data_IF_996103394953
#
_entry.id   IF_996103394953
#
_cell.length_a   1.000
_cell.length_b   1.000
_cell.length_c   1.000
_cell.angle_alpha   90.00
_cell.angle_beta   90.00
_cell.angle_gamma   90.00
#
_symmetry.space_group_name_H-M   'P 1'
#
loop_
_entity.id
_entity.type
_entity.pdbx_description
1 polymer ?
#
# COMPACT_ATOMS: atom_id res chain seq x y z
N UNK A 1 16.57 2.72 8.71
CA UNK A 1 16.01 1.64 8.30
C UNK A 1 17.05 0.79 7.38
N UNK A 2 17.02 -0.58 7.68
CA UNK A 2 17.92 -1.40 6.86
C UNK A 2 17.35 -1.75 5.28
N UNK A 3 17.75 -1.39 4.36
CA UNK A 3 17.68 -1.60 3.12
C UNK A 3 17.83 -3.42 2.60
N UNK A 4 16.67 -3.67 2.08
CA UNK A 4 16.70 -4.88 1.75
C UNK A 4 17.84 -5.29 1.19
N UNK A 5 18.41 -6.49 0.98
CA UNK A 5 19.22 -6.27 -0.28
C UNK A 5 19.01 -7.85 -0.74
N UNK A 6 18.23 -8.64 -0.88
CA UNK A 6 17.76 -9.82 -1.14
C UNK A 6 16.35 -10.21 -0.10
N UNK A 7 15.62 -11.22 -1.36
CA UNK A 7 14.57 -11.83 -0.89
C UNK A 7 14.66 -13.24 -0.83
N UNK A 8 15.70 -13.83 -1.43
CA UNK A 8 16.02 -15.06 -1.57
C UNK A 8 15.54 -15.89 -0.38
N UNK A 9 15.78 -15.79 0.46
CA UNK A 9 15.40 -16.57 1.50
C UNK A 9 13.78 -16.59 2.15
N UNK A 10 13.15 -15.69 1.60
CA UNK A 10 11.50 -15.42 2.16
C UNK A 10 10.97 -16.76 1.34
N UNK A 11 10.17 -17.44 2.66
CA UNK A 11 9.44 -18.76 1.76
C UNK A 11 8.19 -18.06 1.46
N UNK A 12 7.69 -17.37 2.02
CA UNK A 12 6.14 -16.83 1.50
C UNK A 12 6.16 -15.99 0.10
N UNK A 13 5.59 -16.54 -0.96
CA UNK A 13 5.57 -16.26 -2.42
C UNK A 13 4.85 -14.71 -2.41
N UNK A 14 4.37 -14.66 -1.60
CA UNK A 14 3.25 -13.02 -1.79
C UNK A 14 4.43 -11.78 -1.04
N UNK A 15 4.69 -12.43 0.34
CA UNK A 15 5.96 -11.64 1.18
C UNK A 15 7.01 -11.22 0.14
N UNK A 16 7.94 -12.38 -0.81
CA UNK A 16 8.83 -12.59 -1.04
C UNK A 16 8.36 -11.61 -2.40
N UNK A 17 7.50 -11.69 -3.23
CA UNK A 17 7.38 -10.39 -4.38
C UNK A 17 6.75 -8.99 -3.86
N UNK A 18 6.49 -8.72 -2.83
CA UNK A 18 5.68 -7.43 -2.47
C UNK A 18 7.53 -6.73 -2.28
N UNK A 19 8.04 -7.25 -1.36
CA UNK A 19 9.63 -7.14 -0.54
C UNK A 19 10.61 -6.63 -2.30
N UNK A 20 10.46 -7.81 -3.14
CA UNK A 20 11.40 -7.54 -4.04
C UNK A 20 11.37 -6.14 -4.88
N UNK A 21 9.85 -5.13 -4.33
CA UNK A 21 9.80 -4.05 -5.16
C UNK A 21 10.52 -2.94 -4.07
N UNK A 22 11.06 -3.28 -3.19
CA UNK A 22 11.92 -2.37 -2.55
C UNK A 22 13.25 -2.70 -1.91
N UNK A 23 13.99 -3.87 -2.85
CA UNK A 23 15.68 -4.36 -3.13
C UNK A 23 16.32 -3.11 -3.66
N UNK A 24 17.08 -2.62 -2.41
CA UNK A 24 18.23 -1.75 -2.65
C UNK A 24 17.85 -0.36 -2.32
N UNK A 25 16.39 -0.24 -1.94
CA UNK A 25 15.84 1.00 -1.64
C UNK A 25 15.77 1.51 -0.50
N UNK A 26 15.12 2.52 0.00
CA UNK A 26 14.63 3.27 1.75
C UNK A 26 13.65 2.83 1.43
N UNK A 27 13.12 2.43 1.87
CA UNK A 27 11.51 1.82 2.17
C UNK A 27 10.35 3.10 3.00
N UNK A 28 11.28 3.57 3.78
CA UNK A 28 10.23 4.67 4.38
C UNK A 28 10.62 5.99 3.30
N UNK A 29 11.44 6.14 2.79
CA UNK A 29 11.46 7.54 1.60
C UNK A 29 10.56 6.60 0.23
N UNK A 30 10.41 5.56 0.31
CA UNK A 30 9.04 5.04 -0.70
C UNK A 30 7.59 5.60 -0.46
N UNK A 31 7.50 5.13 0.73
CA UNK A 31 6.37 5.16 1.83
C UNK A 31 6.11 6.60 1.86
N UNK A 32 7.09 7.34 1.83
CA UNK A 32 6.84 8.68 1.90
C UNK A 32 6.34 9.71 0.85
N UNK A 33 7.47 9.34 -0.68
CA UNK A 33 6.93 9.47 -1.51
C UNK A 33 5.85 8.87 -2.77
N UNK A 34 4.88 8.20 -2.23
CA UNK A 34 3.82 7.69 -2.45
C UNK A 34 2.56 8.43 -2.59
N UNK A 35 2.45 9.12 -1.90
CA UNK A 35 1.20 10.21 -1.83
C UNK A 35 1.47 10.99 -3.13
N UNK A 36 2.79 11.65 -3.32
CA UNK A 36 2.81 12.40 -4.32
C UNK A 36 3.14 11.76 -5.69
N UNK A 37 3.74 10.80 -6.18
CA UNK A 37 3.31 10.10 -7.13
C UNK A 37 2.32 9.26 -6.89
N UNK A 38 1.27 8.96 -6.47
CA UNK A 38 -0.43 8.74 -6.63
C UNK A 38 -0.44 9.82 -7.34
N UNK A 39 -0.87 11.12 -6.51
CA UNK A 39 -1.32 12.36 -7.10
C UNK A 39 -0.54 12.18 -8.90
N UNK A 40 0.28 12.17 -8.79
CA UNK A 40 1.29 12.26 -10.58
C UNK A 40 0.41 11.65 -11.16
N UNK A 41 0.06 10.39 -10.83
CA UNK A 41 -0.59 9.37 -12.27
C UNK A 41 -1.63 9.62 -12.30
N UNK A 42 -2.45 10.07 -11.31
CA UNK A 42 -4.03 10.54 -11.52
C UNK A 42 -4.42 11.86 -12.40
N UNK A 43 -3.54 12.87 -12.40
CA UNK A 43 -3.71 14.14 -13.05
C UNK A 43 -3.82 13.70 -14.53
N UNK A 44 -5.07 14.09 -14.89
CA UNK A 44 -5.69 14.29 -16.08
C UNK A 44 -6.03 13.13 -16.58
N UNK A 45 -6.86 11.85 -15.87
CA UNK A 45 -7.57 10.51 -16.59
C UNK A 45 -8.97 11.30 -16.04
N UNK A 46 -10.59 11.06 -17.17
CA UNK A 46 -11.21 11.24 -17.44
C UNK A 46 -12.21 10.28 -16.07
N UNK A 47 -13.27 10.33 -16.06
CA UNK A 47 -14.00 9.62 -15.26
C UNK A 47 -14.28 8.17 -15.52
N UNK A 48 -14.03 8.12 -17.37
CA UNK A 48 -14.30 7.09 -17.68
C UNK A 48 -13.32 6.01 -17.49
N UNK A 49 -11.62 6.38 -17.84
CA UNK A 49 -10.72 5.87 -17.75
C UNK A 49 -10.46 5.77 -16.47
N UNK A 50 -10.43 6.19 -15.40
CA UNK A 50 -10.53 6.03 -14.17
C UNK A 50 -11.34 4.25 -13.75
N UNK A 51 -12.26 4.03 -14.21
CA UNK A 51 -12.94 2.91 -14.20
C UNK A 51 -12.89 1.67 -14.99
N UNK A 52 -11.64 1.97 -15.68
CA UNK A 52 -11.97 1.11 -16.57
C UNK A 52 -10.57 0.44 -16.89
N UNK A 53 -10.57 -1.01 -16.17
CA UNK A 53 -9.66 -2.02 -15.82
C UNK A 53 -8.98 -2.00 -17.08
N UNK A 54 -7.49 -2.78 -17.15
CA UNK A 54 -6.41 -3.51 -17.98
C UNK A 54 -7.32 -4.29 -18.36
N UNK A 55 -7.77 -5.54 -18.07
CA UNK A 55 -8.29 -6.56 -18.35
C UNK A 55 -9.70 -7.26 -17.49
N UNK A 56 -10.61 -7.94 -18.16
CA UNK A 56 -11.45 -8.72 -17.13
C UNK A 56 -11.01 -9.14 -16.38
N UNK A 57 -11.74 -8.78 -15.02
CA UNK A 57 -11.08 -9.87 -13.29
C UNK A 57 -10.15 -9.06 -12.90
N UNK A 58 -9.75 -7.82 -13.49
CA UNK A 58 -8.75 -6.77 -13.17
C UNK A 58 -9.26 -5.49 -12.22
N UNK A 59 -8.37 -5.12 -11.31
CA UNK A 59 -8.91 -3.76 -10.61
C UNK A 59 -8.99 -2.80 -11.61
N UNK A 60 -9.66 -1.83 -11.75
CA UNK A 60 -9.30 -0.06 -12.01
C UNK A 60 -8.67 0.41 -11.46
N UNK A 61 -8.37 1.46 -11.66
CA UNK A 61 -7.58 3.00 -10.69
C UNK A 61 -8.88 3.17 -9.82
N UNK A 62 -9.93 3.14 -10.04
CA UNK A 62 -10.90 3.35 -8.70
C UNK A 62 -11.03 2.45 -7.62
N UNK A 63 -10.66 1.03 -8.27
CA UNK A 63 -10.90 0.26 -7.23
C UNK A 63 -9.06 0.19 -6.56
N UNK A 64 -8.45 0.37 -7.18
CA UNK A 64 -6.92 0.08 -6.87
C UNK A 64 -6.69 1.44 -5.64
N UNK A 65 -7.41 2.75 -5.74
CA UNK A 65 -7.21 3.72 -5.24
C UNK A 65 -7.98 3.61 -3.78
N UNK A 66 -9.22 2.98 -4.04
CA UNK A 66 -10.15 2.37 -2.69
C UNK A 66 -9.01 1.26 -2.16
N UNK A 67 -8.70 0.49 -2.82
CA UNK A 67 -7.85 -0.54 -1.88
C UNK A 67 -6.45 -0.02 -1.27
N UNK A 68 -5.87 1.03 -1.56
CA UNK A 68 -5.08 2.09 -0.99
C UNK A 68 -5.37 2.62 0.02
N UNK A 69 -6.41 3.16 0.01
CA UNK A 69 -6.98 4.06 1.06
C UNK A 69 -7.60 2.90 1.87
N UNK A 70 -7.98 1.88 2.12
CA UNK A 70 -8.65 0.92 3.14
C UNK A 70 -7.32 0.30 3.80
N UNK A 71 -6.26 0.33 3.18
CA UNK A 71 -4.81 -0.73 3.23
C UNK A 71 -4.28 0.36 4.05
N UNK A 72 -4.31 1.57 3.98
CA UNK A 72 -3.60 2.93 4.75
C UNK A 72 -4.10 2.89 6.18
N UNK A 73 -5.78 2.90 6.16
CA UNK A 73 -6.33 2.76 7.49
C UNK A 73 -5.81 1.26 8.42
N UNK A 74 -6.01 0.16 7.85
CA UNK A 74 -5.44 -1.04 8.39
C UNK A 74 -4.23 -0.64 8.84
N UNK A 75 -2.89 -0.15 7.97
CA UNK A 75 -1.96 -0.15 8.81
C UNK A 75 -1.96 1.08 9.64
N UNK A 76 -2.42 2.26 9.81
CA UNK A 76 -2.22 2.90 10.39
C UNK A 76 -2.69 2.57 12.17
N UNK A 77 -3.57 1.23 12.27
CA UNK A 77 -3.93 1.19 13.28
C UNK A 77 -2.95 -0.23 14.06
N UNK A 78 -2.77 -0.76 12.77
CA UNK A 78 -1.20 -1.76 12.72
C UNK A 78 -0.46 -1.45 13.52
N UNK A 79 -0.10 -0.27 12.82
CA UNK A 79 1.19 0.57 13.75
C UNK A 79 1.28 0.96 15.34
N UNK A 80 0.03 1.86 15.40
CA UNK A 80 -0.08 2.06 16.49
C UNK A 80 -0.63 0.94 17.49
N UNK A 81 -0.77 -0.48 17.30
CA UNK A 81 -0.85 -1.38 17.86
C UNK A 81 0.38 -1.89 18.22
N UNK A 82 1.64 -1.77 17.19
CA UNK A 82 2.50 -2.69 17.10
C UNK A 82 3.86 -1.79 18.25
N UNK A 83 3.44 -0.12 17.80
CA UNK A 83 4.12 0.59 18.59
C UNK A 83 3.60 0.61 20.41
N UNK A 84 2.75 1.06 20.22
CA UNK A 84 1.99 1.31 22.04
C UNK A 84 1.87 -0.28 22.82
N UNK A 85 1.63 -1.59 22.14
CA UNK A 85 1.35 -2.48 22.88
C UNK A 85 1.87 -3.80 21.83
N UNK A 86 3.28 -3.84 22.48
CA UNK A 86 4.05 -4.70 20.79
C UNK A 86 4.05 -5.73 21.65
N UNK A 87 3.70 -6.65 20.43
CA UNK A 87 3.30 -8.57 20.65
C UNK A 87 2.00 -8.40 19.88
N UNK A 88 1.07 -7.32 20.24
CA UNK A 88 -0.27 -7.49 19.95
C UNK A 88 -1.19 -8.65 18.50
N UNK A 89 -1.59 -9.18 18.31
CA UNK A 89 -2.32 -9.80 17.03
C UNK A 89 -2.78 -8.85 16.19
N UNK A 90 -2.01 -8.96 15.20
CA UNK A 90 -2.76 -8.01 13.83
C UNK A 90 -3.70 -9.06 12.93
N UNK A 91 -4.84 -8.77 12.86
CA UNK A 91 -5.98 -9.01 11.99
C UNK A 91 -5.74 -8.98 10.44
N UNK A 92 -5.90 -10.21 9.87
CA UNK A 92 -5.57 -10.18 8.29
C UNK A 92 -7.32 -9.85 7.47
N UNK A 93 -6.97 -9.26 6.24
CA UNK A 93 -8.71 -9.20 5.83
C UNK A 93 -8.65 -9.41 4.49
N UNK A 94 -9.12 -9.75 4.10
CA UNK A 94 -9.87 -10.31 2.43
C UNK A 94 -9.73 -9.43 1.78
N UNK A 95 -8.71 -8.47 1.12
CA UNK A 95 -9.05 -7.42 0.14
C UNK A 95 -9.99 -7.84 -0.90
N UNK A 96 -10.27 -8.71 -1.65
CA UNK A 96 -11.20 -8.89 -2.38
C UNK A 96 -12.57 -9.10 -2.48
N UNK A 97 -12.95 -9.48 -0.73
CA UNK A 97 -14.16 -9.34 -0.03
C UNK A 97 -14.87 -8.23 0.03
N UNK A 98 -13.41 -6.96 0.74
CA UNK A 98 -13.85 -6.00 1.05
C UNK A 98 -14.20 -4.80 -0.36
N UNK A 99 -12.97 -4.91 -1.79
CA UNK A 99 -13.72 -4.72 -2.74
C UNK A 99 -14.90 -4.59 -3.76
N UNK A 100 -15.41 -5.54 -3.30
CA UNK A 100 -16.80 -6.30 -3.59
C UNK A 100 -17.64 -5.95 -2.60
N UNK A 101 -17.86 -6.25 -1.21
CA UNK A 101 -18.87 -6.17 -0.16
C UNK A 101 -18.74 -3.98 -0.15
N UNK A 102 -17.70 -3.37 0.01
CA UNK A 102 -17.68 -2.31 0.17
C UNK A 102 -17.95 -1.24 -1.22
N UNK A 103 -18.44 -1.81 -2.28
CA UNK A 103 -18.67 -1.57 -3.45
C UNK A 103 -17.48 -0.23 -4.35
N UNK A 104 -15.90 -0.89 -4.35
CA UNK A 104 -15.12 0.12 -4.52
C UNK A 104 -15.51 0.31 -6.37
N UNK A 105 -16.35 -0.08 -7.00
CA UNK A 105 -16.93 0.62 -8.40
C UNK A 105 -17.31 1.35 -8.75
N UNK A 106 -17.94 2.01 -7.54
CA UNK A 106 -19.12 3.36 -7.63
C UNK A 106 -18.26 3.83 -6.48
N UNK A 107 -16.91 3.79 -5.95
CA UNK A 107 -16.01 4.75 -5.00
C UNK A 107 -16.04 6.29 -5.63
N UNK A 108 -16.27 7.17 -4.81
CA UNK A 108 -15.66 8.16 -5.17
C UNK A 108 -14.23 8.20 -5.06
N UNK A 109 -13.22 8.30 -5.90
CA UNK A 109 -12.29 8.89 -6.32
C UNK A 109 -11.36 9.57 -5.46
N UNK A 110 -12.17 11.22 -5.10
CA UNK A 110 -11.73 11.83 -4.50
C UNK A 110 -11.79 11.63 -3.05
N UNK A 111 -12.61 11.20 -2.50
CA UNK A 111 -12.44 10.72 -1.12
C UNK A 111 -11.74 9.42 -0.50
N UNK A 112 -12.02 8.93 -1.42
CA UNK A 112 -10.59 7.37 -1.05
C UNK A 112 -9.31 8.23 -1.42
N UNK A 113 -9.00 9.17 -2.08
CA UNK A 113 -7.56 9.46 -2.39
C UNK A 113 -7.40 10.56 -1.20
N UNK A 114 -8.32 11.72 -0.99
CA UNK A 114 -8.42 12.75 0.02
C UNK A 114 -8.02 11.74 1.63
N UNK A 115 -8.73 10.24 1.69
CA UNK A 115 -8.46 9.52 3.21
C UNK A 115 -7.21 8.87 3.21
N UNK A 116 -6.41 8.50 1.97
CA UNK A 116 -5.31 8.14 1.92
C UNK A 116 -4.38 9.07 2.23
N UNK A 117 -4.65 10.26 1.67
CA UNK A 117 -3.42 11.29 1.54
C UNK A 117 -3.32 11.42 3.38
N UNK A 118 -4.50 11.95 3.74
CA UNK A 118 -4.39 12.46 5.21
C UNK A 118 -4.11 10.74 6.27
N UNK A 119 -4.42 10.07 6.01
CA UNK A 119 -3.89 9.15 7.00
C UNK A 119 -2.55 8.43 6.69
N UNK A 120 -2.06 8.48 5.62
CA UNK A 120 -0.40 8.24 5.09
C UNK A 120 0.06 9.25 5.62
N UNK A 121 -0.01 11.09 5.85
CA UNK A 121 0.94 12.30 6.34
C UNK A 121 0.92 11.88 7.93
N UNK A 122 -0.07 11.72 8.68
CA UNK A 122 0.16 11.28 10.14
C UNK A 122 0.73 10.45 10.60
N UNK A 123 0.50 9.14 9.29
CA UNK A 123 1.54 7.86 9.46
C UNK A 123 2.98 7.99 9.56
N UNK A 124 3.31 8.96 8.24
CA UNK A 124 4.55 9.22 8.39
C UNK A 124 4.98 10.69 9.33
N UNK A 125 4.45 11.20 10.36
CA UNK A 125 4.93 11.69 11.32
C UNK A 125 4.66 11.15 12.20
N UNK A 126 3.91 10.01 12.56
CA UNK A 126 4.09 9.04 13.84
C UNK A 126 5.43 7.92 13.66
N UNK A 127 5.61 7.84 12.99
CA UNK A 127 7.06 6.73 11.71
C UNK A 127 8.53 7.47 11.74
N UNK A 128 7.82 8.55 11.70
CA UNK A 128 9.28 9.84 11.60
C UNK A 128 10.04 10.39 12.93
N UNK A 129 9.21 10.24 14.29
CA UNK A 129 9.21 10.39 15.61
C UNK A 129 9.87 9.09 16.40
N UNK A 130 10.29 7.97 15.57
CA UNK A 130 10.12 6.63 16.22
C UNK A 130 12.25 6.70 16.03
N UNK A 131 12.57 6.24 17.44
CA UNK A 131 14.11 6.13 17.54
C UNK A 131 14.13 4.66 16.99
N UNK A 132 15.38 4.08 17.29
CA UNK A 132 15.90 2.69 16.87
C UNK A 132 14.72 2.13 17.41
N UNK A 133 14.63 1.52 18.67
CA UNK A 133 13.87 0.52 19.28
C UNK A 133 12.28 0.64 19.23
N UNK A 134 11.73 1.69 18.77
CA UNK A 134 10.34 1.64 18.57
C UNK A 134 10.13 1.09 16.84
N UNK A 135 11.27 1.02 15.79
CA UNK A 135 11.49 0.76 14.59
C UNK A 135 11.55 -1.23 14.85
N UNK A 136 11.74 -1.38 15.82
CA UNK A 136 11.99 -3.12 16.37
C UNK A 136 10.77 -3.51 17.18
N UNK A 137 9.88 -2.58 18.05
CA UNK A 137 8.34 -2.97 18.37
C UNK A 137 7.57 -3.73 16.92
N UNK A 138 7.09 -4.41 17.68
CA UNK A 138 6.10 -5.30 16.58
C UNK A 138 4.93 -5.99 17.00
N UNK A 139 3.86 -7.08 15.65
CA UNK A 139 2.79 -7.24 16.09
C UNK A 139 3.08 -8.70 15.39
N UNK A 140 1.79 -9.92 15.99
CA UNK A 140 2.23 -11.13 15.38
C UNK A 140 0.77 -10.97 14.33
N UNK A 141 0.99 -10.83 13.30
CA UNK A 141 0.26 -10.92 11.95
C UNK A 141 -0.16 -12.47 11.89
N UNK A 142 -1.98 -12.50 11.61
CA UNK A 142 -2.26 -13.88 11.90
C UNK A 142 -1.87 -14.91 10.61
N UNK A 143 -1.60 -14.14 9.62
CA UNK A 143 -0.70 -14.85 8.35
C UNK A 143 0.44 -15.29 8.19
N UNK A 144 1.07 -14.55 8.81
CA UNK A 144 2.63 -14.16 8.61
C UNK A 144 3.46 -14.12 9.94
N UNK A 145 2.95 -13.99 11.07
CA UNK A 145 3.31 -14.31 12.32
C UNK A 145 4.07 -13.11 12.81
N UNK A 146 5.41 -13.07 13.58
CA UNK A 146 5.63 -12.04 13.98
C UNK A 146 6.46 -10.50 13.07
N UNK A 147 5.36 -9.48 12.43
CA UNK A 147 6.10 -8.33 12.35
C UNK A 147 6.99 -6.81 12.72
N UNK A 148 7.75 -7.02 12.71
CA UNK A 148 8.29 -5.66 13.04
C UNK A 148 7.84 -4.00 12.60
N UNK A 149 7.39 -3.00 12.96
CA UNK A 149 7.19 -1.98 12.24
C UNK A 149 7.77 -1.36 11.21
N UNK A 150 9.28 -2.00 11.01
CA UNK A 150 9.98 -1.79 10.12
C UNK A 150 9.86 -2.42 8.74
N UNK A 151 9.17 -4.05 9.10
CA UNK A 151 8.96 -4.76 8.52
C UNK A 151 7.61 -4.49 7.95
N UNK A 152 7.06 -3.97 8.80
CA UNK A 152 5.47 -3.80 8.19
C UNK A 152 5.59 -2.30 6.69
N UNK A 153 6.26 -1.38 7.47
CA UNK A 153 6.66 -0.28 6.53
C UNK A 153 7.33 -0.94 4.87
N UNK A 154 8.25 -1.56 5.26
CA UNK A 154 8.97 -2.27 4.00
C UNK A 154 7.79 -2.95 3.39
N UNK A 155 6.91 -3.83 3.67
CA UNK A 155 5.89 -4.33 3.09
C UNK A 155 4.96 -3.47 2.38
N UNK A 156 4.41 -2.32 3.06
CA UNK A 156 3.61 -1.56 2.87
C UNK A 156 4.22 -0.53 1.37
N UNK A 157 5.32 -0.28 1.40
CA UNK A 157 5.88 0.13 0.75
C UNK A 157 6.39 -0.39 -0.98
N UNK A 158 6.64 -1.23 -0.81
CA UNK A 158 6.90 -2.73 -1.98
C UNK A 158 5.10 -2.80 -2.28
N UNK A 159 4.34 -2.80 -1.83
CA UNK A 159 2.58 -2.46 -2.05
C UNK A 159 2.23 -1.39 -2.19
N UNK A 160 2.88 -0.50 -2.00
CA UNK A 160 2.50 1.03 -2.88
C UNK A 160 3.10 1.27 -4.44
N UNK A 161 4.15 0.32 -4.75
CA UNK A 161 5.26 0.40 -5.45
C UNK A 161 4.25 -0.38 -6.93
N UNK A 162 4.21 -1.41 -6.00
CA UNK A 162 3.33 -2.78 -6.98
C UNK A 162 1.71 -2.15 -7.38
N UNK A 163 0.98 -1.02 -7.25
CA UNK A 163 -0.16 -0.42 -7.35
C UNK A 163 0.19 0.53 -8.00
N UNK A 164 1.22 1.44 -7.61
CA UNK A 164 1.94 2.52 -8.67
C UNK A 164 2.45 1.95 -10.04
N UNK A 165 2.44 0.75 -10.12
CA UNK A 165 2.90 0.54 -11.45
C UNK A 165 1.65 -0.05 -12.21
N UNK A 166 0.40 -0.92 -11.75
CA UNK A 166 -0.40 -0.85 -12.32
C UNK A 166 -1.38 0.12 -12.68
N UNK A 167 -1.39 1.27 -11.71
CA UNK A 167 -2.09 2.66 -12.81
C UNK A 167 -0.98 3.37 -13.42
N UNK A 168 -0.19 3.05 -13.77
CA UNK A 168 0.32 3.13 -14.68
C UNK A 168 1.01 2.51 -15.91
N UNK A 169 0.39 1.75 -15.73
CA UNK A 169 0.32 0.75 -16.25
C UNK A 169 -1.15 0.79 -17.83
N UNK A 170 -2.16 1.19 -16.54
CA UNK A 170 -4.08 1.18 -17.16
C UNK A 170 -3.33 2.47 -17.52
N UNK A 171 -3.00 3.77 -17.29
CA UNK A 171 -2.85 5.07 -17.83
C UNK A 171 -2.43 5.04 -19.31
N UNK A 172 -0.81 4.08 -19.67
CA UNK A 172 -0.28 3.83 -20.80
C UNK A 172 -1.53 2.95 -21.34
N UNK A 173 -2.19 2.21 -21.23
CA UNK A 173 -3.01 1.08 -22.30
C UNK A 173 -3.80 1.84 -22.52
N UNK A 174 -4.42 2.82 -22.01
CA UNK A 174 -5.76 4.04 -22.27
C UNK A 174 -5.14 4.82 -23.19
N UNK A 175 -3.64 4.93 -23.30
CA UNK A 175 -3.28 5.95 -24.79
C UNK A 175 -3.07 5.30 -25.92
N UNK A 176 -2.71 4.18 -25.67
CA UNK A 176 -2.61 2.97 -26.85
C UNK A 176 -3.55 2.43 -27.85
N UNK A 177 -4.73 2.35 -27.24
CA UNK A 177 -5.84 2.51 -27.78
C UNK A 177 -7.03 3.49 -28.32
N UNK A 178 -6.19 4.64 -28.19
CA UNK A 178 -6.93 6.05 -28.57
C UNK A 178 -6.29 5.98 -30.09
N UNK A 179 -6.06 5.67 -30.77
CA UNK A 179 -5.02 5.54 -32.08
C UNK A 179 -5.78 4.27 -32.74
#
# INVERSE_FOLDING_TARGET
MKRITSTANIKDPYTRRILSNVIAKDAFTVYRRTPRALKQLLRGLGKRDLRKPLAKGKWSITQIVSHLSDTELVMAFRYRMAIAQSGSRLLAYDQDKWARNMNYDSADLRTKLDLFLRVREENIALLGSLGPKGWKRYGMHQERGKETVERMVQMTAGHDLNHLKQIRDIGKGLRTGKT
#
